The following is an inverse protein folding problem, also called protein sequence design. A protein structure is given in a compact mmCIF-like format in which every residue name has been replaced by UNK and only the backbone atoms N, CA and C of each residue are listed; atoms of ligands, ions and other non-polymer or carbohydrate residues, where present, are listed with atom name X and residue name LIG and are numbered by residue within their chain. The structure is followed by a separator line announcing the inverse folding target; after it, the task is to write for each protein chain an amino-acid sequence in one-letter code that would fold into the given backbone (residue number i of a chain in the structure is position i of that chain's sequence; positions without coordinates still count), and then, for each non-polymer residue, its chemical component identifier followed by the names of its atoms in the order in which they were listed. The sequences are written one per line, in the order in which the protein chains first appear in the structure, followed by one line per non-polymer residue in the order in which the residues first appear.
data_IF_472037113814
#
_entry.id   IF_472037113814
#
_cell.length_a   1.000
_cell.length_b   1.000
_cell.length_c   1.000
_cell.angle_alpha   90.00
_cell.angle_beta   90.00
_cell.angle_gamma   90.00
#
_symmetry.space_group_name_H-M   'P 1'
#
loop_
_entity.id
_entity.type
_entity.pdbx_description
1 polymer ?
#
# COMPACT_ATOMS: atom_id res chain seq x y z
N UNK A 1 15.42 -0.47 7.86
CA UNK A 1 16.66 -1.61 8.10
C UNK A 1 16.31 -2.36 9.54
N UNK A 2 16.27 -1.42 10.44
CA UNK A 2 16.00 -2.18 12.35
C UNK A 2 15.21 -3.00 12.31
N UNK A 3 13.71 -2.96 11.44
CA UNK A 3 12.77 -3.74 12.33
C UNK A 3 13.21 -4.95 11.26
N UNK A 4 13.53 -5.03 9.88
CA UNK A 4 13.82 -6.10 9.40
C UNK A 4 15.21 -7.28 9.77
N UNK A 5 15.76 -6.30 10.59
CA UNK A 5 17.45 -6.74 10.62
C UNK A 5 17.44 -7.83 12.17
N UNK A 6 16.24 -6.77 13.30
CA UNK A 6 15.69 -7.51 14.31
C UNK A 6 14.68 -8.66 14.51
N UNK A 7 14.10 -8.45 13.31
CA UNK A 7 12.69 -9.63 13.08
C UNK A 7 13.64 -10.78 12.76
N UNK A 8 14.55 -10.58 11.83
CA UNK A 8 15.40 -11.63 11.58
C UNK A 8 16.08 -12.65 12.25
N UNK A 9 17.38 -11.64 13.69
CA UNK A 9 17.67 -11.72 14.29
C UNK A 9 16.35 -12.84 15.25
N UNK A 10 15.29 -12.43 16.02
CA UNK A 10 14.53 -13.03 16.59
C UNK A 10 13.79 -14.30 16.27
N UNK A 11 13.62 -14.31 14.46
CA UNK A 11 13.49 -15.63 13.91
C UNK A 11 13.70 -15.96 12.91
N UNK A 12 15.27 -16.62 13.19
CA UNK A 12 15.64 -16.82 11.91
C UNK A 12 15.40 -17.94 10.97
N UNK A 13 14.46 -18.53 11.39
CA UNK A 13 13.76 -19.71 10.28
C UNK A 13 12.33 -18.76 9.92
N UNK A 14 12.12 -18.70 8.06
CA UNK A 14 11.11 -18.14 7.32
C UNK A 14 9.91 -18.85 8.18
N UNK A 15 9.74 -19.81 8.28
CA UNK A 15 8.33 -20.93 8.63
C UNK A 15 7.94 -19.91 10.07
N UNK A 16 9.26 -19.78 10.84
CA UNK A 16 8.72 -19.04 12.30
C UNK A 16 8.15 -17.78 12.51
N UNK A 17 9.08 -16.73 11.16
CA UNK A 17 8.85 -15.53 10.66
C UNK A 17 6.86 -15.90 9.98
N UNK A 18 7.10 -16.20 9.24
CA UNK A 18 5.33 -16.61 8.81
C UNK A 18 4.45 -16.55 10.14
N UNK A 19 4.61 -17.65 10.62
CA UNK A 19 3.64 -18.24 11.92
C UNK A 19 3.36 -17.00 12.82
N UNK A 20 4.35 -16.34 13.52
CA UNK A 20 4.60 -15.05 14.14
C UNK A 20 3.33 -13.97 13.53
N UNK A 21 3.68 -13.87 12.47
CA UNK A 21 2.73 -13.06 11.32
C UNK A 21 1.41 -13.36 11.50
N UNK A 22 1.24 -14.83 11.33
CA UNK A 22 0.10 -15.29 11.08
C UNK A 22 -0.48 -15.07 12.74
N UNK A 23 -0.34 -15.58 13.62
CA UNK A 23 -0.21 -15.23 14.84
C UNK A 23 -1.03 -13.72 15.34
N UNK A 24 -0.05 -12.89 14.79
CA UNK A 24 -0.67 -11.44 14.71
C UNK A 24 -1.71 -10.85 14.32
N UNK A 25 -2.14 -11.35 12.47
CA UNK A 25 -3.12 -10.92 11.78
C UNK A 25 -4.51 -11.71 11.99
N UNK A 26 -4.12 -13.49 12.80
CA UNK A 26 -4.93 -14.28 13.02
C UNK A 26 -6.14 -13.49 13.59
N UNK A 27 -7.70 -13.54 13.11
CA UNK A 27 -8.88 -13.29 13.78
C UNK A 27 -9.04 -11.76 14.15
N UNK A 28 -8.13 -11.20 13.21
CA UNK A 28 -8.52 -9.56 13.77
C UNK A 28 -9.69 -9.17 12.43
N UNK A 29 -10.81 -8.76 13.43
CA UNK A 29 -12.02 -7.90 12.94
C UNK A 29 -11.88 -6.88 12.25
N UNK A 30 -12.14 -6.51 10.68
CA UNK A 30 -12.16 -4.59 10.48
C UNK A 30 -12.45 -3.78 11.51
N UNK A 31 -11.76 -2.97 11.50
CA UNK A 31 -12.41 -1.27 12.06
C UNK A 31 -13.54 -1.17 11.05
N UNK A 32 -13.88 -0.10 12.02
CA UNK A 32 -14.84 0.95 11.36
C UNK A 32 -14.37 1.64 10.04
N UNK A 33 -13.20 2.01 10.07
CA UNK A 33 -12.52 2.82 9.07
C UNK A 33 -12.04 1.41 7.81
N UNK A 34 -12.02 0.31 7.95
CA UNK A 34 -11.70 -0.66 6.89
C UNK A 34 -13.55 -0.62 6.35
N UNK A 35 -14.70 -1.03 7.21
CA UNK A 35 -15.79 -1.08 6.68
C UNK A 35 -16.27 0.29 5.65
N UNK A 36 -15.32 1.11 6.19
CA UNK A 36 -15.98 2.71 4.93
C UNK A 36 -14.92 2.68 3.87
N UNK A 37 -13.67 2.07 4.39
CA UNK A 37 -12.66 2.01 2.57
C UNK A 37 -13.64 0.97 1.84
N UNK A 38 -13.81 -0.10 2.68
CA UNK A 38 -14.92 -1.49 1.62
C UNK A 38 -15.87 -0.66 0.55
N UNK A 39 -16.73 -0.09 1.63
CA UNK A 39 -17.80 0.94 0.94
C UNK A 39 -17.65 1.67 -0.19
N UNK A 40 -16.15 2.76 0.09
CA UNK A 40 -15.75 3.31 -1.31
C UNK A 40 -15.21 2.77 -2.40
N UNK A 41 -15.01 1.24 -2.03
CA UNK A 41 -14.31 0.43 -3.14
C UNK A 41 -15.33 0.30 -4.05
N UNK A 42 -16.80 -0.56 -3.11
CA UNK A 42 -17.71 -1.46 -3.67
C UNK A 42 -18.74 0.18 -4.96
N UNK A 43 -18.46 1.39 -4.50
CA UNK A 43 -18.55 2.56 -4.74
C UNK A 43 -18.02 2.85 -6.21
N UNK A 44 -16.73 1.94 -6.19
CA UNK A 44 -15.82 2.55 -7.50
C UNK A 44 -14.93 3.87 -7.21
N UNK A 45 -14.55 4.28 -5.69
CA UNK A 45 -14.72 5.49 -5.82
C UNK A 45 -12.71 5.15 -5.16
N UNK A 46 -11.72 4.21 -4.82
CA UNK A 46 -10.91 3.62 -4.83
C UNK A 46 -10.99 2.18 -5.60
N UNK A 47 -9.79 2.52 -6.23
CA UNK A 47 -9.37 1.50 -7.20
C UNK A 47 -8.48 0.45 -7.18
N UNK A 48 -7.40 1.28 -6.37
CA UNK A 48 -5.91 0.69 -6.20
C UNK A 48 -5.78 0.97 -4.68
N UNK A 49 -5.32 -0.23 -4.06
CA UNK A 49 -4.62 0.11 -2.69
C UNK A 49 -3.11 -0.22 -2.44
N UNK A 50 -2.61 0.07 -2.37
CA UNK A 50 -1.16 -0.12 -1.98
C UNK A 50 -0.68 -0.56 -0.43
N UNK A 51 -0.62 -1.32 0.13
CA UNK A 51 -0.44 -1.37 1.21
C UNK A 51 0.77 -2.21 1.55
N UNK A 52 1.36 -1.67 2.74
CA UNK A 52 2.82 -2.32 3.38
C UNK A 52 2.39 -3.64 4.52
N UNK A 53 0.84 -3.45 4.78
CA UNK A 53 0.33 -4.56 5.46
C UNK A 53 0.38 -5.88 5.54
N UNK A 54 0.71 -7.07 6.10
CA UNK A 54 0.75 -8.63 5.54
C UNK A 54 -1.03 -9.14 5.56
N UNK A 55 -1.46 -7.98 6.36
CA UNK A 55 -3.05 -9.04 6.85
C UNK A 55 -4.14 -8.52 5.62
N UNK A 56 -5.48 -9.12 5.90
CA UNK A 56 -6.69 -9.77 4.63
C UNK A 56 -7.62 -8.45 5.46
N UNK A 57 -7.37 -7.52 6.00
CA UNK A 57 -8.79 -6.58 6.96
C UNK A 57 -9.25 -6.38 5.73
N UNK A 58 -8.73 -5.70 4.32
CA UNK A 58 -9.31 -5.09 3.70
C UNK A 58 -10.04 -5.73 2.52
N UNK A 59 -9.46 -6.85 2.46
CA UNK A 59 -10.55 -8.11 2.13
C UNK A 59 -11.58 -8.45 2.19
N UNK A 60 -11.46 -8.50 4.14
CA UNK A 60 -12.37 -9.36 4.71
C UNK A 60 -13.63 -8.30 4.57
N UNK A 61 -12.93 -6.93 5.08
CA UNK A 61 -14.05 -5.60 5.00
C UNK A 61 -15.03 -6.09 3.89
N UNK A 62 -14.31 -6.25 2.17
CA UNK A 62 -14.71 -5.49 1.11
C UNK A 62 -15.72 -6.34 1.29
N UNK A 63 -15.75 -7.78 1.69
CA UNK A 63 -16.26 -8.99 1.25
C UNK A 63 -17.31 -8.97 2.53
N UNK A 64 -17.38 -8.56 3.65
CA UNK A 64 -18.39 -8.14 4.50
C UNK A 64 -19.63 -7.13 3.51
N UNK A 65 -18.80 -6.11 2.98
CA UNK A 65 -19.87 -5.02 2.36
C UNK A 65 -20.59 -5.29 1.57
N UNK A 66 -19.80 -6.05 0.34
CA UNK A 66 -19.74 -6.30 -0.97
C UNK A 66 -19.66 -8.04 -1.04
N UNK A 67 -19.70 -8.63 -0.83
CA UNK A 67 -19.50 -10.32 -1.08
C UNK A 67 -19.47 -10.67 -2.68
N UNK A 68 -20.37 -9.86 -3.43
CA UNK A 68 -20.00 -10.03 -5.15
C UNK A 68 -19.19 -8.86 -5.98
N UNK A 69 -18.41 -7.81 -5.02
CA UNK A 69 -17.11 -7.63 -5.12
C UNK A 69 -16.21 -8.29 -5.83
N UNK A 70 -15.62 -8.56 -6.89
CA UNK A 70 -14.32 -9.23 -7.55
C UNK A 70 -13.82 -8.19 -7.04
N UNK A 71 -12.33 -8.20 -6.35
CA UNK A 71 -11.21 -7.82 -5.93
C UNK A 71 -9.75 -8.72 -6.51
N UNK A 72 -9.05 -7.73 -7.04
CA UNK A 72 -8.18 -8.24 -7.30
C UNK A 72 -6.77 -8.29 -6.64
N UNK A 73 -6.18 -9.34 -5.76
CA UNK A 73 -4.87 -9.01 -5.27
C UNK A 73 -4.00 -9.99 -5.17
N UNK A 74 -2.81 -8.70 -5.43
CA UNK A 74 -1.59 -8.78 -6.16
C UNK A 74 -0.38 -8.53 -4.69
N UNK A 75 0.45 -10.09 -5.18
CA UNK A 75 1.92 -9.79 -3.90
C UNK A 75 2.79 -10.17 -4.72
N UNK A 76 4.26 -9.08 -4.38
CA UNK A 76 5.49 -9.85 -4.77
C UNK A 76 5.74 -11.63 -4.90
N UNK A 77 4.55 -12.34 -4.10
CA UNK A 77 4.90 -13.74 -4.33
C UNK A 77 4.01 -14.48 -5.38
N UNK A 78 3.40 -13.92 -6.02
CA UNK A 78 2.03 -14.28 -7.13
C UNK A 78 2.49 -13.43 -8.45
N UNK A 79 3.59 -13.78 -9.30
CA UNK A 79 4.02 -12.93 -10.54
C UNK A 79 2.65 -13.20 -11.67
N UNK A 80 2.08 -14.63 -11.66
CA UNK A 80 0.88 -14.44 -12.53
C UNK A 80 0.28 -14.03 -12.26
N UNK A 81 -0.33 -12.86 -11.39
CA UNK A 81 -1.60 -12.35 -11.11
C UNK A 81 -1.51 -10.52 -11.22
N UNK A 82 -0.29 -10.15 -11.34
CA UNK A 82 -0.08 -8.81 -12.24
C UNK A 82 -0.96 -8.48 -13.42
N UNK A 83 -2.99 -8.28 -12.46
CA UNK A 83 -3.04 -7.66 -14.08
C UNK A 83 -2.95 -6.77 -14.72
N UNK A 84 -2.70 -7.12 -16.63
CA UNK A 84 -3.21 -5.90 -17.35
C UNK A 84 -3.76 -4.89 -16.29
N UNK A 85 -3.30 -3.60 -16.57
CA UNK A 85 -4.53 -2.87 -15.82
C UNK A 85 -5.19 -2.36 -16.28
N UNK A 86 -6.48 -3.06 -15.74
CA UNK A 86 -7.82 -2.80 -16.04
C UNK A 86 -8.62 -1.89 -14.88
N UNK A 87 -9.05 -0.96 -15.24
CA UNK A 87 -9.56 0.03 -14.53
C UNK A 87 -11.07 -0.21 -13.91
N UNK A 88 -11.67 -1.57 -14.49
CA UNK A 88 -12.61 -2.12 -13.84
C UNK A 88 -12.99 -2.63 -12.87
N UNK A 89 -11.75 -3.34 -12.00
CA UNK A 89 -12.20 -4.37 -10.75
C UNK A 89 -11.04 -3.31 -10.33
N UNK A 90 -11.49 -3.49 -8.72
CA UNK A 90 -10.42 -2.78 -7.68
C UNK A 90 -9.41 -4.32 -7.16
N UNK A 91 -8.31 -3.61 -7.44
CA UNK A 91 -6.82 -4.11 -6.89
C UNK A 91 -6.21 -3.83 -5.54
N UNK A 92 -5.55 -4.57 -4.78
CA UNK A 92 -5.15 -4.60 -3.63
C UNK A 92 -3.37 -4.81 -4.13
N UNK A 93 -2.65 -4.37 -4.11
CA UNK A 93 -1.52 -4.82 -4.20
C UNK A 93 -0.27 -4.86 -2.84
N UNK A 94 0.18 -6.11 -2.00
CA UNK A 94 0.99 -5.90 -1.05
C UNK A 94 1.90 -5.83 -1.47
N UNK A 95 3.33 -4.76 -0.94
CA UNK A 95 4.01 -4.41 -1.44
C UNK A 95 5.33 -5.29 -1.35
N UNK A 96 4.92 -5.71 0.58
CA UNK A 96 6.45 -6.38 1.05
C UNK A 96 6.25 -8.05 1.46
N UNK A 97 5.17 -8.52 0.27
CA UNK A 97 4.18 -9.83 0.04
C UNK A 97 3.29 -9.78 1.09
N UNK A 98 2.99 -11.01 0.46
CA UNK A 98 1.20 -11.76 1.38
C UNK A 98 1.53 -13.00 1.93
N UNK A 99 1.96 -12.76 3.31
CA UNK A 99 2.30 -13.95 4.44
C UNK A 99 1.58 -15.63 4.17
N UNK A 100 0.48 -15.77 3.14
CA UNK A 100 -0.14 -16.73 3.17
C UNK A 100 0.53 -17.54 1.71
N UNK A 101 1.57 -16.48 0.98
CA UNK A 101 1.82 -17.09 -0.01
C UNK A 101 3.39 -16.90 -0.42
N UNK A 102 4.22 -16.47 0.89
CA UNK A 102 5.73 -16.86 0.87
C UNK A 102 6.19 -18.39 1.05
N UNK A 103 5.42 -18.90 0.06
CA UNK A 103 6.27 -20.23 -0.72
C UNK A 103 7.89 -19.64 -1.89
N UNK A 104 8.84 -19.14 -1.41
CA UNK A 104 9.57 -20.05 -1.95
C UNK A 104 9.83 -20.98 -3.51
N UNK A 105 10.43 -19.84 -3.85
CA UNK A 105 11.40 -20.76 -5.18
C UNK A 105 10.99 -19.78 -6.50
N UNK A 106 11.50 -18.43 -6.18
CA UNK A 106 11.66 -17.20 -7.16
C UNK A 106 13.21 -17.23 -7.45
N UNK A 107 13.74 -17.43 -8.42
CA UNK A 107 15.22 -17.14 -8.87
C UNK A 107 15.61 -15.50 -8.66
N UNK A 108 16.25 -15.29 -8.60
CA UNK A 108 16.62 -13.66 -8.78
C UNK A 108 16.10 -12.53 -9.76
N UNK A 109 16.17 -13.53 -10.86
CA UNK A 109 15.99 -13.09 -12.28
C UNK A 109 14.20 -12.32 -12.12
N UNK A 110 13.75 -13.69 -11.79
CA UNK A 110 11.71 -13.81 -11.55
C UNK A 110 11.73 -12.90 -10.80
N UNK A 111 12.51 -12.55 -8.99
CA UNK A 111 12.07 -11.70 -8.53
C UNK A 111 12.20 -9.94 -9.05
N UNK A 112 13.45 -10.09 -9.78
CA UNK A 112 13.46 -8.20 -10.10
C UNK A 112 12.54 -8.37 -11.65
N UNK A 113 12.03 -8.59 -12.16
CA UNK A 113 11.04 -9.08 -13.01
C UNK A 113 10.03 -8.73 -12.37
N UNK A 114 9.57 -9.09 -11.73
CA UNK A 114 8.31 -9.51 -10.69
C UNK A 114 8.03 -7.62 -10.30
N UNK A 115 9.31 -8.06 -9.49
CA UNK A 115 9.39 -5.90 -9.04
C UNK A 115 8.71 -5.05 -9.74
N UNK A 116 9.65 -5.24 -10.86
CA UNK A 116 9.46 -4.31 -11.86
C UNK A 116 8.47 -4.45 -12.79
N UNK A 117 7.63 -5.23 -12.80
CA UNK A 117 6.22 -5.43 -13.02
C UNK A 117 5.27 -4.81 -11.98
N UNK A 118 5.50 -5.13 -11.05
CA UNK A 118 4.89 -4.04 -9.85
C UNK A 118 5.09 -2.44 -9.68
N UNK A 119 6.08 -2.09 -10.27
CA UNK A 119 6.67 -0.84 -9.99
C UNK A 119 5.89 -0.52 -11.20
N UNK A 120 5.73 -1.05 -12.59
CA UNK A 120 5.28 -0.13 -13.27
C UNK A 120 3.85 -0.18 -13.76
N UNK A 121 2.97 -1.46 -12.78
CA UNK A 121 1.71 -1.12 -12.63
C UNK A 121 1.14 -0.40 -11.69
N UNK A 122 2.40 0.36 -10.81
CA UNK A 122 2.31 0.98 -9.61
C UNK A 122 2.18 2.86 -10.35
N UNK A 123 3.22 2.86 -11.11
CA UNK A 123 3.13 4.04 -11.38
C UNK A 123 1.90 4.01 -12.72
N UNK A 124 1.70 3.30 -13.69
CA UNK A 124 0.28 3.31 -14.24
C UNK A 124 -1.16 3.68 -13.61
N UNK A 125 -0.96 2.98 -12.40
CA UNK A 125 -2.33 3.31 -11.32
C UNK A 125 -2.51 4.84 -10.98
N UNK A 126 -0.90 5.16 -10.64
CA UNK A 126 -1.34 6.69 -10.33
C UNK A 126 -0.97 7.72 -11.46
N UNK A 127 -1.35 7.26 -13.06
CA UNK A 127 -1.48 8.56 -13.80
C UNK A 127 -3.15 9.23 -13.96
N UNK A 128 -3.02 10.31 -13.93
CA UNK A 128 -4.15 11.12 -14.09
C UNK A 128 -5.31 11.03 -12.63
N UNK A 129 -4.18 10.22 -11.28
CA UNK A 129 -4.74 10.39 -10.43
C UNK A 129 -4.26 10.69 -9.24
N UNK A 130 -4.93 11.19 -8.13
CA UNK A 130 -4.17 11.86 -6.54
C UNK A 130 -3.90 9.74 -5.93
N UNK A 131 -3.39 10.65 -4.85
CA UNK A 131 -2.70 9.24 -3.53
C UNK A 131 -2.72 9.85 -2.46
N UNK A 132 -3.74 8.79 -1.53
CA UNK A 132 -3.81 9.46 -0.05
C UNK A 132 -2.78 8.39 0.80
N UNK A 133 -1.99 8.60 1.72
CA UNK A 133 -0.84 7.74 1.87
C UNK A 133 -1.36 7.86 3.81
N UNK A 134 -1.73 6.92 4.39
CA UNK A 134 -2.29 6.90 5.46
C UNK A 134 -1.50 5.78 6.26
N UNK A 135 -1.61 6.19 7.89
CA UNK A 135 -0.50 5.34 8.50
C UNK A 135 0.92 4.55 7.99
N UNK A 136 1.69 5.58 7.09
CA UNK A 136 2.98 4.91 6.55
C UNK A 136 3.56 6.64 6.95
N UNK A 137 5.12 5.40 7.45
CA UNK A 137 6.22 7.22 8.16
C UNK A 137 6.58 7.67 7.22
N UNK A 138 6.84 6.87 5.39
CA UNK A 138 7.64 7.10 4.83
C UNK A 138 9.63 6.66 4.70
N UNK A 139 9.47 5.68 5.92
CA UNK A 139 10.62 4.89 6.05
C UNK A 139 11.35 3.88 5.12
N UNK A 140 10.19 3.65 4.38
CA UNK A 140 10.80 2.68 3.51
C UNK A 140 11.66 3.14 2.35
N UNK A 141 12.92 3.02 1.63
CA UNK A 141 13.86 3.33 0.78
C UNK A 141 12.77 3.34 -0.86
N UNK A 142 12.36 2.17 -1.04
CA UNK A 142 12.11 1.71 -2.20
C UNK A 142 10.49 2.10 -2.69
N UNK A 143 9.64 2.33 -1.75
CA UNK A 143 9.10 3.61 -1.67
C UNK A 143 9.04 4.71 -1.87
N UNK A 144 9.34 5.23 -1.45
CA UNK A 144 9.61 6.90 -1.34
C UNK A 144 10.50 6.87 -2.54
N UNK A 145 11.63 5.91 -2.84
CA UNK A 145 12.48 6.46 -4.04
C UNK A 145 11.64 6.62 -5.78
N UNK A 146 10.87 5.21 -5.52
CA UNK A 146 9.98 5.54 -6.20
C UNK A 146 8.76 5.86 -6.71
N UNK A 147 8.02 7.03 -5.35
CA UNK A 147 7.33 8.32 -5.85
C UNK A 147 8.47 9.31 -5.77
N UNK A 148 9.53 9.55 -5.77
CA UNK A 148 10.23 11.01 -5.79
C UNK A 148 10.95 10.60 -7.47
N UNK A 149 11.45 9.45 -7.64
CA UNK A 149 11.65 9.64 -9.04
C UNK A 149 10.40 9.74 -10.45
N UNK A 150 9.14 9.42 -10.06
CA UNK A 150 8.02 9.80 -10.96
C UNK A 150 7.53 11.13 -10.63
N UNK A 151 7.90 12.04 -9.41
CA UNK A 151 6.80 12.79 -8.88
C UNK A 151 7.40 14.08 -10.47
N UNK A 152 8.66 14.01 -11.00
CA UNK A 152 8.41 15.12 -11.94
C UNK A 152 7.84 15.15 -13.50
N UNK A 153 7.03 13.73 -13.64
CA UNK A 153 6.04 13.11 -14.72
C UNK A 153 4.74 13.90 -14.62
N UNK A 154 4.41 15.33 -15.17
CA UNK A 154 2.77 15.78 -14.91
C UNK A 154 1.43 14.95 -14.95
N UNK A 155 1.71 13.84 -15.26
CA UNK A 155 0.50 13.05 -15.34
C UNK A 155 0.29 11.74 -13.69
N UNK A 156 1.89 11.66 -13.62
CA UNK A 156 1.82 11.25 -12.11
C UNK A 156 1.64 11.80 -11.13
N UNK A 157 0.48 11.72 -10.35
CA UNK A 157 -0.40 12.07 -9.35
C UNK A 157 -1.08 13.31 -9.64
N UNK A 158 -1.53 13.41 -10.79
CA UNK A 158 -1.98 14.66 -11.35
C UNK A 158 -2.80 15.48 -10.67
N UNK A 159 -4.11 14.97 -9.72
CA UNK A 159 -4.82 14.80 -8.74
C UNK A 159 -4.53 15.29 -7.28
N UNK A 160 -3.36 15.32 -6.96
CA UNK A 160 -2.48 15.53 -5.86
C UNK A 160 -1.96 14.41 -4.84
N UNK A 161 -1.15 14.55 -3.63
CA UNK A 161 -0.49 14.09 -2.83
C UNK A 161 -0.87 14.33 -1.92
N UNK A 162 -1.41 13.36 -0.54
CA UNK A 162 -2.25 13.73 0.67
C UNK A 162 -1.50 12.71 1.51
N UNK A 163 -0.47 13.22 2.19
CA UNK A 163 -0.25 12.34 3.11
C UNK A 163 -0.66 12.70 4.50
N UNK A 164 -1.72 11.73 5.08
CA UNK A 164 -1.64 11.93 6.83
C UNK A 164 -1.12 11.29 7.75
N UNK A 165 -1.31 12.28 9.12
CA UNK A 165 -0.29 11.71 9.64
C UNK A 165 -1.27 12.22 11.46
N UNK A 166 -1.06 11.59 12.05
CA UNK A 166 -1.56 11.75 13.30
C UNK A 166 -1.12 12.85 13.81
N UNK A 167 -2.47 13.79 14.21
CA UNK A 167 -2.89 14.45 14.82
C UNK A 167 -1.51 15.11 15.89
N UNK A 168 -0.60 15.88 15.89
CA UNK A 168 0.30 16.07 16.86
C UNK A 168 1.60 15.32 16.63
N UNK A 169 1.39 14.64 15.56
CA UNK A 169 2.32 13.66 15.27
C UNK A 169 3.67 13.83 14.27
N UNK A 170 4.58 13.65 14.76
CA UNK A 170 6.08 14.14 13.50
C UNK A 170 6.34 13.46 12.38
N UNK A 171 6.44 14.61 11.53
CA UNK A 171 6.51 14.18 10.51
C UNK A 171 8.20 13.85 9.77
N UNK A 172 8.30 12.84 9.22
CA UNK A 172 9.71 12.96 8.65
C UNK A 172 10.29 14.08 7.68
N UNK A 173 11.71 14.36 7.93
CA UNK A 173 12.25 15.52 7.06
C UNK A 173 11.96 14.31 5.68
N UNK A 174 11.88 13.32 5.38
CA UNK A 174 11.97 12.81 4.12
C UNK A 174 10.72 13.14 3.19
N UNK A 175 9.68 13.40 3.94
CA UNK A 175 8.17 13.34 3.49
C UNK A 175 7.77 14.83 3.78
N UNK A 176 8.10 15.34 4.50
CA UNK A 176 8.16 17.28 3.92
C UNK A 176 8.90 17.46 3.06
N UNK A 177 10.14 17.36 2.68
CA UNK A 177 10.94 17.29 0.99
C UNK A 177 10.05 16.74 0.24
N UNK A 178 9.49 15.52 -0.19
CA UNK A 178 8.48 15.16 -0.77
C UNK A 178 7.50 16.05 -1.18
N UNK A 179 6.63 16.07 -0.13
CA UNK A 179 5.59 17.18 -0.25
C UNK A 179 6.34 18.76 -0.84
N UNK A 180 7.50 19.09 -0.61
CA UNK A 180 8.09 20.60 -1.03
C UNK A 180 7.94 19.98 -2.54
N UNK A 181 8.63 19.26 -2.88
CA UNK A 181 9.23 18.87 -4.43
C UNK A 181 8.42 18.45 -5.18
N UNK A 182 7.47 17.73 -4.90
CA UNK A 182 5.46 17.67 -5.35
C UNK A 182 4.74 19.28 -5.78
N UNK A 183 4.82 20.32 -4.96
CA UNK A 183 4.18 21.59 -5.00
C UNK A 183 5.27 22.64 -5.88
N UNK A 184 6.66 22.32 -5.64
CA UNK A 184 7.83 22.87 -7.32
C UNK A 184 7.42 22.33 -8.21
N UNK A 185 7.34 21.01 -8.68
CA UNK A 185 6.49 20.75 -9.84
C UNK A 185 5.44 20.70 -10.26
N UNK A 186 4.38 21.84 -8.95
CA UNK A 186 3.21 22.46 -9.64
C UNK A 186 2.21 21.26 -9.41
N UNK A 187 2.26 20.24 -8.74
CA UNK A 187 1.34 19.38 -7.80
C UNK A 187 0.55 19.82 -6.42
N UNK A 188 -0.58 19.81 -6.73
CA UNK A 188 -1.14 19.22 -5.35
C UNK A 188 -0.97 18.39 -4.29
N UNK A 189 0.24 18.87 -3.17
CA UNK A 189 0.44 18.18 -1.71
C UNK A 189 0.68 18.67 -1.13
N UNK A 190 -0.26 17.82 0.11
CA UNK A 190 -0.41 18.26 1.44
C UNK A 190 -0.29 17.32 2.77
N UNK A 191 0.17 17.97 3.79
CA UNK A 191 0.11 17.11 5.01
C UNK A 191 -1.07 16.76 5.89
N UNK A 192 -2.12 15.98 5.62
CA UNK A 192 -3.56 15.78 6.18
C UNK A 192 -3.03 15.07 8.03
N UNK A 193 -3.47 16.51 8.81
CA UNK A 193 -3.62 15.99 10.27
C UNK A 193 -4.94 15.22 10.42
N UNK A 194 -5.01 13.84 10.96
CA UNK A 194 -5.72 13.01 11.39
C UNK A 194 -5.54 12.37 12.73
N UNK A 195 -7.17 12.11 13.52
CA UNK A 195 -6.75 11.27 14.42
C UNK A 195 -6.57 9.69 14.66
N UNK A 196 -6.78 9.90 13.24
CA UNK A 196 -6.69 7.94 13.10
C UNK A 196 -6.96 7.00 11.81
N UNK A 197 -7.31 6.24 11.81
CA UNK A 197 -7.24 5.82 9.90
C UNK A 197 -9.13 5.85 10.33
N UNK A 198 -9.98 4.95 11.28
CA UNK A 198 -11.30 4.76 11.68
C UNK A 198 -11.59 6.55 11.64
N UNK A 199 -11.29 7.44 12.16
CA UNK A 199 -11.79 9.00 12.27
C UNK A 199 -11.68 9.69 10.78
N UNK A 200 -10.65 9.33 9.63
CA UNK A 200 -10.25 9.77 8.54
C UNK A 200 -10.85 8.82 7.46
N UNK A 201 -11.63 8.08 7.82
CA UNK A 201 -12.30 7.49 6.89
C UNK A 201 -14.57 7.40 6.60
N UNK A 202 -14.40 7.81 8.40
CA UNK A 202 -15.88 8.32 8.85
C UNK A 202 -15.90 9.42 9.35
N UNK A 203 -15.43 10.41 8.48
CA UNK A 203 -16.01 11.71 8.21
C UNK A 203 -16.28 11.68 6.41
#
# INVERSE_FOLDING_TARGET
KEYSYYFQECYPIAISRQRFIDEQVAYKNPSLGYLCLAELISKNKIKNIWTTNFDSLVETATNIIDPQKDMLVCSSANSTSIPNFNPQHPCICKLHGDFRYDTLQNTDEELQALEKAIYEYWKQSMMGRGLVVVGYSGNDNSIMNFIEDNIDDPAFLSKGLYWTVIRDGNVSQRVENLILKAREKGKIAEIVETDGFDDLLYD
#
